data_IF_390150745823
#
_entry.id   IF_390150745823
#
_cell.length_a   1.000
_cell.length_b   1.000
_cell.length_c   1.000
_cell.angle_alpha   90.00
_cell.angle_beta   90.00
_cell.angle_gamma   90.00
#
_symmetry.space_group_name_H-M   'P 1'
#
loop_
_entity.id
_entity.type
_entity.pdbx_description
1 polymer ?
#
# COMPACT_ATOMS: atom_id res chain seq x y z
N UNK A 1 19.08 5.20 0.34
CA UNK A 1 18.96 4.40 0.82
C UNK A 1 17.66 3.74 0.83
N UNK A 2 17.07 2.10 0.38
CA UNK A 2 15.77 1.96 -0.01
C UNK A 2 15.24 2.17 1.56
N UNK A 3 14.06 2.40 1.41
CA UNK A 3 12.83 2.22 2.53
C UNK A 3 12.23 1.10 2.92
N UNK A 4 12.15 -0.11 2.17
CA UNK A 4 11.66 -0.64 2.77
C UNK A 4 12.49 -2.16 3.29
N UNK A 5 14.28 -1.63 4.23
CA UNK A 5 14.73 -2.36 4.87
C UNK A 5 13.97 -3.01 6.06
N UNK A 6 14.08 -4.11 6.35
CA UNK A 6 13.94 -4.44 7.65
C UNK A 6 12.24 -4.78 7.85
N UNK A 7 11.46 -4.75 6.76
CA UNK A 7 10.20 -5.05 6.30
C UNK A 7 10.29 -6.64 6.52
N UNK A 8 9.17 -7.18 6.72
CA UNK A 8 8.36 -8.76 6.31
C UNK A 8 8.45 -8.45 4.45
N UNK A 9 8.69 -9.94 3.84
CA UNK A 9 8.27 -9.96 2.38
C UNK A 9 7.33 -9.10 1.94
N UNK A 10 5.48 -9.40 2.17
CA UNK A 10 5.10 -9.03 1.08
C UNK A 10 5.32 -7.00 0.94
N UNK A 11 6.38 -6.63 1.50
CA UNK A 11 6.53 -5.08 1.28
C UNK A 11 7.89 -5.29 1.00
N UNK A 12 8.43 -5.88 0.74
CA UNK A 12 9.69 -5.96 -0.42
C UNK A 12 9.48 -5.19 -1.75
N UNK A 13 9.94 -3.96 -2.29
CA UNK A 13 9.49 -3.56 -3.30
C UNK A 13 9.49 -4.46 -4.78
N UNK A 14 10.64 -5.38 -4.70
CA UNK A 14 10.56 -6.21 -5.52
C UNK A 14 9.13 -7.64 -5.51
N UNK A 15 8.88 -7.49 -4.34
CA UNK A 15 7.35 -8.02 -3.63
C UNK A 15 6.20 -7.61 -3.61
N UNK A 16 5.94 -6.10 -4.23
CA UNK A 16 4.87 -5.47 -4.24
C UNK A 16 4.50 -5.62 -5.95
N UNK A 17 5.44 -4.91 -6.30
CA UNK A 17 5.64 -4.63 -8.22
C UNK A 17 7.02 -4.45 -8.48
N UNK A 18 7.61 -5.03 -9.48
CA UNK A 18 8.85 -4.78 -9.87
C UNK A 18 9.21 -5.16 -11.42
N UNK A 19 9.50 -4.30 -12.05
CA UNK A 19 9.80 -3.79 -13.72
C UNK A 19 11.30 -5.39 -13.73
N UNK A 20 11.00 -6.26 -14.16
CA UNK A 20 12.40 -6.45 -15.13
C UNK A 20 13.25 -5.99 -16.55
N UNK A 21 13.85 -5.18 -16.18
CA UNK A 21 14.31 -4.64 -17.45
C UNK A 21 14.90 -5.52 -18.21
N UNK A 22 15.50 -7.26 -18.10
CA UNK A 22 15.84 -7.67 -18.58
C UNK A 22 15.05 -8.93 -19.79
N UNK A 23 13.85 -9.37 -18.68
CA UNK A 23 12.53 -9.81 -19.40
C UNK A 23 11.68 -8.95 -20.11
N UNK A 24 11.96 -7.36 -19.99
CA UNK A 24 10.28 -6.99 -20.86
C UNK A 24 9.42 -6.98 -19.81
N UNK A 25 9.62 -7.17 -18.21
CA UNK A 25 7.94 -7.45 -18.16
C UNK A 25 8.06 -7.12 -16.26
N UNK A 26 6.80 -6.87 -16.04
CA UNK A 26 6.30 -6.68 -14.24
C UNK A 26 5.90 -7.72 -13.82
N UNK A 27 6.35 -7.75 -12.40
CA UNK A 27 6.03 -9.07 -11.56
C UNK A 27 5.06 -8.62 -10.57
N UNK A 28 4.15 -8.69 -10.35
CA UNK A 28 3.27 -8.17 -9.07
C UNK A 28 2.49 -9.39 -8.24
N UNK A 29 3.46 -9.50 -7.01
CA UNK A 29 2.50 -10.41 -5.93
C UNK A 29 1.17 -10.67 -5.93
N UNK A 30 0.74 -11.75 -5.95
CA UNK A 30 -0.88 -12.14 -5.85
C UNK A 30 -0.78 -12.29 -5.08
N UNK A 31 -1.80 -10.94 -4.20
CA UNK A 31 -2.01 -10.86 -2.95
C UNK A 31 -3.73 -11.39 -2.88
N UNK A 32 -4.43 -11.73 -3.83
CA UNK A 32 -5.45 -12.45 -3.52
C UNK A 32 -5.35 -14.09 -3.04
N UNK A 33 -3.87 -14.68 -3.55
CA UNK A 33 -4.07 -15.94 -2.88
C UNK A 33 -2.70 -15.87 -1.80
N UNK A 34 -2.04 -15.03 -1.87
CA UNK A 34 -1.03 -14.95 -0.36
C UNK A 34 -1.81 -14.77 0.97
N UNK A 35 -1.26 -15.36 1.50
CA UNK A 35 0.00 -16.43 1.81
C UNK A 35 0.16 -17.38 1.94
N UNK A 36 -1.07 -18.31 1.49
CA UNK A 36 -1.16 -19.65 0.79
C UNK A 36 -0.04 -20.26 0.06
N UNK A 37 0.01 -19.39 -1.59
CA UNK A 37 0.82 -19.17 -2.49
C UNK A 37 1.29 -18.18 -2.80
N UNK A 38 3.28 -18.20 -2.77
CA UNK A 38 3.72 -16.99 -3.05
C UNK A 38 3.98 -16.66 -4.53
N UNK A 39 3.03 -16.44 -5.63
CA UNK A 39 2.76 -16.37 -6.49
C UNK A 39 2.83 -14.84 -7.39
N UNK A 40 2.96 -14.61 -8.28
CA UNK A 40 3.48 -13.18 -9.15
C UNK A 40 2.67 -13.58 -10.62
N UNK A 41 1.95 -12.37 -10.25
CA UNK A 41 1.36 -12.17 -11.96
C UNK A 41 2.18 -11.67 -13.03
N UNK A 42 2.65 -11.75 -14.12
CA UNK A 42 3.71 -11.59 -14.89
C UNK A 42 2.73 -10.82 -15.88
N UNK A 43 3.61 -9.58 -15.84
CA UNK A 43 2.82 -8.54 -16.67
C UNK A 43 3.86 -8.30 -18.44
N UNK A 44 3.47 -8.69 -19.13
CA UNK A 44 4.44 -7.79 -20.58
C UNK A 44 4.17 -6.94 -21.30
N UNK A 45 2.68 -6.37 -20.73
CA UNK A 45 2.16 -4.81 -21.52
C UNK A 45 1.67 -4.32 -19.97
N UNK A 46 1.92 -2.96 -20.61
CA UNK A 46 1.20 -1.89 -19.64
C UNK A 46 -0.47 -2.31 -19.31
N UNK A 47 -0.83 -2.45 -20.28
CA UNK A 47 -2.57 -3.00 -20.28
C UNK A 47 -2.69 -4.48 -19.60
N UNK A 48 -1.91 -5.27 -19.14
CA UNK A 48 -1.75 -6.52 -18.32
C UNK A 48 -1.71 -6.10 -16.54
N UNK A 49 -1.02 -5.01 -16.84
CA UNK A 49 -0.69 -4.84 -15.30
C UNK A 49 -1.52 -3.48 -14.83
N UNK A 50 -2.57 -2.92 -16.09
CA UNK A 50 -3.89 -2.20 -16.02
C UNK A 50 -4.68 -3.11 -15.03
N UNK A 51 -4.67 -4.09 -16.15
CA UNK A 51 -5.78 -5.58 -15.87
C UNK A 51 -5.69 -5.82 -14.14
N UNK A 52 -4.09 -6.06 -13.69
CA UNK A 52 -3.93 -6.88 -12.76
C UNK A 52 -4.11 -5.77 -11.50
N UNK A 53 -4.03 -4.81 -11.55
CA UNK A 53 -4.48 -3.51 -10.85
C UNK A 53 -6.47 -3.65 -10.24
N UNK A 54 -6.44 -3.94 -11.58
CA UNK A 54 -8.50 -3.76 -11.77
C UNK A 54 -8.55 -5.21 -11.02
N UNK A 55 -8.24 -6.23 -11.39
CA UNK A 55 -8.62 -7.46 -10.99
C UNK A 55 -7.98 -7.78 -9.55
N UNK A 56 -7.82 -6.60 -9.14
CA UNK A 56 -7.15 -6.85 -7.23
C UNK A 56 -6.01 -7.77 -6.96
N UNK A 57 -5.15 -7.87 -8.21
CA UNK A 57 -4.10 -8.82 -7.80
C UNK A 57 -3.01 -7.92 -7.00
N UNK A 58 -3.05 -6.90 -7.08
CA UNK A 58 -2.67 -6.00 -5.69
C UNK A 58 -3.38 -5.22 -4.73
N UNK A 59 -3.12 -4.90 -3.80
CA UNK A 59 -4.06 -4.17 -2.71
C UNK A 59 -3.47 -3.43 -2.32
N UNK A 60 -3.85 -1.69 -1.51
CA UNK A 60 -3.93 -1.23 -0.60
C UNK A 60 -3.09 -0.38 -1.04
N UNK A 61 -1.79 0.15 -0.88
CA UNK A 61 -0.19 1.03 -1.97
C UNK A 61 -0.07 0.13 -2.86
N UNK A 62 -0.29 -1.23 -3.05
CA UNK A 62 0.07 -1.58 -4.26
C UNK A 62 -0.01 -1.70 -5.78
N UNK A 63 -1.37 -1.01 -5.88
CA UNK A 63 -1.69 -0.03 -7.02
C UNK A 63 -0.52 0.86 -7.52
N UNK A 64 -0.78 1.52 -6.54
CA UNK A 64 0.43 2.81 -6.94
C UNK A 64 1.73 2.44 -7.37
N UNK A 65 2.60 1.46 -6.98
CA UNK A 65 3.83 0.88 -7.06
C UNK A 65 3.55 0.14 -8.62
N UNK A 66 2.55 -0.94 -8.69
CA UNK A 66 2.48 -1.11 -10.06
C UNK A 66 1.85 -0.60 -11.38
N UNK A 67 1.57 0.69 -10.93
CA UNK A 67 1.60 1.99 -11.97
C UNK A 67 2.21 2.18 -12.52
N UNK A 68 3.38 2.80 -11.55
CA UNK A 68 4.80 3.27 -11.56
C UNK A 68 5.54 1.95 -12.40
N UNK A 69 5.87 0.95 -12.36
CA UNK A 69 6.43 0.59 -12.88
C UNK A 69 5.87 -0.12 -14.12
N UNK A 70 4.58 0.09 -14.41
CA UNK A 70 3.97 -0.09 -15.64
C UNK A 70 3.93 1.35 -16.54
N UNK A 71 4.73 1.78 -16.06
CA UNK A 71 5.43 3.39 -17.07
C UNK A 71 6.28 3.01 -17.54
N UNK A 72 7.37 1.91 -16.54
CA UNK A 72 8.70 1.85 -17.21
C UNK A 72 8.39 0.88 -18.30
N UNK A 73 8.05 -0.29 -18.05
CA UNK A 73 7.21 -1.27 -19.01
C UNK A 73 6.97 -0.53 -19.91
N UNK A 74 5.76 0.29 -20.27
CA UNK A 74 5.48 1.45 -21.35
C UNK A 74 6.68 1.71 -22.07
N UNK A 75 7.47 2.21 -21.50
CA UNK A 75 8.93 2.76 -22.48
C UNK A 75 9.38 1.93 -22.61
N UNK A 76 9.58 0.39 -21.91
CA UNK A 76 10.42 -0.16 -22.66
C UNK A 76 9.85 -0.95 -23.99
N UNK A 77 8.29 -1.13 -23.98
CA UNK A 77 7.52 -1.86 -25.15
C UNK A 77 7.30 -0.72 -26.71
N UNK A 78 7.62 0.88 -25.88
CA UNK A 78 7.54 2.09 -27.29
C UNK A 78 8.60 2.30 -27.53
N UNK A 79 10.05 1.57 -27.10
CA UNK A 79 11.40 2.42 -27.34
C UNK A 79 11.97 1.88 -28.63
N UNK A 80 10.68 1.21 -29.62
CA UNK A 80 11.10 1.71 -31.11
C UNK A 80 10.50 2.44 -31.80
N UNK A 81 9.88 2.85 -31.07
CA UNK A 81 8.52 4.16 -32.01
C UNK A 81 9.42 5.28 -32.35
N UNK A 82 8.78 5.70 -33.44
CA UNK A 82 8.66 7.60 -33.58
C UNK A 82 8.64 8.10 -32.43
N UNK A 83 9.33 9.23 -32.56
CA UNK A 83 8.91 10.64 -31.08
C UNK A 83 7.59 10.50 -31.00
N UNK A 84 6.75 11.15 -31.93
CA UNK A 84 5.66 11.33 -31.87
C UNK A 84 5.03 9.69 -31.22
N UNK A 85 4.64 8.90 -31.69
CA UNK A 85 4.03 7.67 -31.44
C UNK A 85 4.65 7.36 -30.41
N UNK A 86 5.72 7.41 -29.90
CA UNK A 86 6.13 7.28 -28.55
C UNK A 86 5.44 8.30 -27.14
N UNK A 87 5.26 9.43 -27.91
CA UNK A 87 4.77 10.15 -26.87
C UNK A 87 3.14 9.95 -26.65
N UNK A 88 2.42 9.70 -27.72
CA UNK A 88 1.06 9.27 -27.80
C UNK A 88 0.96 7.63 -26.70
N UNK A 89 1.81 7.09 -27.08
CA UNK A 89 2.27 6.00 -26.71
C UNK A 89 2.32 5.39 -24.89
N UNK A 90 3.22 6.63 -24.70
CA UNK A 90 3.14 6.86 -23.17
C UNK A 90 2.03 7.83 -22.25
N UNK A 91 1.30 8.50 -22.92
CA UNK A 91 0.30 8.89 -22.44
C UNK A 91 -0.77 8.08 -22.70
N UNK A 92 -0.85 7.13 -23.53
CA UNK A 92 -2.22 6.21 -23.26
C UNK A 92 -1.88 4.83 -22.11
N UNK A 93 -0.87 4.59 -21.77
CA UNK A 93 -0.35 4.13 -20.94
C UNK A 93 -0.51 4.57 -19.20
N UNK A 94 0.21 5.62 -19.36
CA UNK A 94 -0.86 6.63 -18.28
C UNK A 94 -2.37 6.91 -17.70
N UNK A 95 -2.69 6.79 -19.18
CA UNK A 95 -4.21 6.97 -18.56
C UNK A 95 -4.78 5.74 -18.62
N UNK A 96 -4.38 5.10 -19.06
CA UNK A 96 -4.97 3.18 -18.97
C UNK A 96 -4.44 2.42 -17.20
N UNK A 97 -3.38 3.18 -17.18
CA UNK A 97 -2.67 2.67 -15.76
C UNK A 97 -3.14 3.68 -14.05
N UNK A 98 -3.53 5.16 -14.46
CA UNK A 98 -3.70 5.97 -13.02
C UNK A 98 -5.52 5.67 -13.32
N UNK A 99 -6.46 4.84 -14.47
CA UNK A 99 -7.88 4.63 -14.62
C UNK A 99 -8.00 2.94 -14.02
N UNK A 100 -7.06 2.43 -13.93
CA UNK A 100 -7.45 1.10 -13.79
C UNK A 100 -8.60 0.50 -12.52
N UNK A 101 -8.52 1.33 -11.31
CA UNK A 101 -9.49 1.64 -10.72
C UNK A 101 -9.97 2.79 -10.09
N UNK A 102 -11.47 2.88 -10.12
CA UNK A 102 -11.84 3.92 -9.46
C UNK A 102 -11.57 4.82 -7.99
N UNK A 103 -11.33 3.28 -7.28
CA UNK A 103 -11.26 4.36 -5.69
C UNK A 103 -9.77 4.52 -5.58
N UNK A 104 -8.71 4.49 -6.64
CA UNK A 104 -7.73 4.54 -6.43
C UNK A 104 -7.31 5.36 -7.29
N UNK A 105 -7.88 6.06 -8.55
CA UNK A 105 -7.50 6.52 -9.55
C UNK A 105 -7.05 7.83 -9.95
N UNK A 106 -7.76 8.59 -8.40
CA UNK A 106 -6.50 9.62 -8.17
C UNK A 106 -5.33 9.79 -7.90
N UNK A 107 -5.32 8.94 -6.71
CA UNK A 107 -3.96 9.05 -6.66
C UNK A 107 -2.73 8.43 -7.63
N UNK A 108 -3.42 7.30 -8.29
CA UNK A 108 -2.65 6.84 -9.26
C UNK A 108 -2.34 8.02 -11.16
N UNK A 109 -3.00 8.76 -10.89
CA UNK A 109 -2.81 9.88 -11.65
C UNK A 109 -1.66 10.95 -11.03
N UNK A 110 -1.20 10.90 -9.88
CA UNK A 110 -0.41 11.75 -9.77
C UNK A 110 1.02 11.04 -9.67
N UNK A 111 1.13 9.60 -9.42
CA UNK A 111 2.27 8.77 -9.39
C UNK A 111 2.50 8.80 -11.54
N UNK A 112 1.88 8.11 -12.15
CA UNK A 112 1.52 8.10 -13.53
C UNK A 112 1.67 9.77 -14.28
N UNK A 113 1.33 10.76 -13.75
CA UNK A 113 1.71 12.32 -14.42
C UNK A 113 3.01 12.45 -14.04
N UNK A 114 3.46 12.21 -13.20
CA UNK A 114 5.11 12.78 -12.50
C UNK A 114 5.64 11.69 -13.62
N UNK A 115 6.00 10.36 -13.52
CA UNK A 115 6.11 9.18 -14.68
C UNK A 115 6.35 9.80 -16.07
N UNK A 116 4.81 10.62 -16.84
CA UNK A 116 5.05 11.31 -18.03
C UNK A 116 5.91 12.13 -17.71
N UNK A 117 6.16 13.11 -17.00
CA UNK A 117 6.68 14.26 -17.38
C UNK A 117 8.01 14.40 -17.27
N UNK A 118 8.37 13.26 -16.03
CA UNK A 118 9.91 12.82 -16.50
C UNK A 118 10.21 12.58 -18.02
N UNK A 119 9.45 11.43 -18.40
CA UNK A 119 9.64 11.05 -19.91
C UNK A 119 9.26 12.09 -20.52
N UNK A 120 8.58 12.96 -21.06
CA UNK A 120 8.62 14.46 -21.59
C UNK A 120 9.56 15.37 -21.85
N UNK A 121 10.27 15.25 -20.37
CA UNK A 121 11.75 16.06 -19.97
C UNK A 121 12.99 15.32 -20.68
N UNK A 122 13.27 14.16 -20.77
CA UNK A 122 13.94 13.20 -21.20
C UNK A 122 14.07 13.25 -22.93
N UNK A 123 12.88 12.87 -23.66
CA UNK A 123 12.54 13.12 -25.06
C UNK A 123 13.08 14.50 -25.40
N UNK A 124 12.53 15.77 -24.57
CA UNK A 124 13.03 16.66 -25.55
C UNK A 124 14.29 16.67 -25.34
N UNK A 125 14.43 16.86 -24.26
CA UNK A 125 16.74 16.53 -23.87
C UNK A 125 17.47 15.66 -24.82
N UNK A 126 16.99 14.62 -26.01
CA UNK A 126 17.74 13.82 -26.64
C UNK A 126 17.69 12.59 -25.85
N UNK A 127 17.55 12.13 -25.01
CA UNK A 127 17.72 10.98 -24.25
C UNK A 127 17.63 9.52 -24.69
N UNK A 128 18.24 8.65 -24.96
CA UNK A 128 18.50 7.12 -25.43
C UNK A 128 17.28 6.52 -25.11
N UNK A 129 16.44 5.93 -25.12
CA UNK A 129 15.49 4.75 -24.73
C UNK A 129 16.05 3.58 -23.81
N UNK A 130 16.86 3.37 -23.73
CA UNK A 130 17.35 3.15 -22.95
C UNK A 130 17.42 3.71 -21.38
N UNK A 131 18.16 5.21 -21.36
CA UNK A 131 18.15 5.79 -20.22
C UNK A 131 16.68 6.49 -19.73
N UNK A 132 16.02 6.17 -21.04
CA UNK A 132 14.62 6.77 -20.50
C UNK A 132 13.92 5.41 -19.64
N UNK A 133 13.80 4.69 -20.07
CA UNK A 133 13.45 3.13 -19.30
C UNK A 133 14.33 3.04 -17.84
N UNK A 134 15.49 3.17 -18.07
CA UNK A 134 16.49 3.11 -16.21
C UNK A 134 16.08 4.05 -15.45
N UNK A 135 16.06 5.72 -16.23
CA UNK A 135 15.17 7.06 -15.40
C UNK A 135 13.91 6.58 -14.98
N UNK A 136 13.01 6.28 -15.37
CA UNK A 136 11.74 5.53 -15.16
C UNK A 136 11.54 4.78 -14.18
N UNK A 137 12.18 3.76 -14.26
CA UNK A 137 12.33 2.37 -13.42
C UNK A 137 12.96 3.27 -12.37
N UNK A 138 13.90 3.98 -11.67
CA UNK A 138 14.65 4.81 -10.99
C UNK A 138 13.51 5.79 -10.08
N UNK A 139 12.47 6.22 -10.60
CA UNK A 139 11.89 7.13 -10.65
C UNK A 139 10.41 6.35 -9.94
N UNK A 140 10.06 5.23 -10.38
CA UNK A 140 9.45 4.49 -9.75
C UNK A 140 9.40 3.66 -7.95
N UNK A 141 11.34 3.80 -8.29
CA UNK A 141 11.61 3.34 -7.12
C UNK A 141 11.72 4.70 -6.23
N UNK A 142 12.21 5.23 -6.61
CA UNK A 142 12.27 6.83 -5.14
C UNK A 142 10.65 7.44 -5.34
N UNK A 143 9.66 7.14 -5.89
CA UNK A 143 7.96 7.19 -5.63
C UNK A 143 7.72 6.21 -4.52
N UNK A 144 8.36 5.13 -4.63
CA UNK A 144 7.79 4.27 -3.31
C UNK A 144 8.73 4.51 -1.83
N UNK A 145 9.94 5.11 -2.17
CA UNK A 145 10.89 5.69 -1.23
C UNK A 145 9.88 6.70 -0.43
N UNK A 146 9.35 7.96 -1.29
CA UNK A 146 9.15 9.19 -0.35
C UNK A 146 7.41 8.65 0.31
N UNK A 147 6.99 7.43 -0.22
CA UNK A 147 5.90 7.07 0.59
C UNK A 147 5.85 6.44 1.37
N UNK A 148 7.13 4.94 1.22
CA UNK A 148 7.37 4.08 2.31
C UNK A 148 8.06 5.35 3.96
N UNK A 149 9.06 5.81 3.29
CA UNK A 149 9.29 7.37 4.30
C UNK A 149 8.30 7.67 4.70
N UNK A 150 6.73 8.10 4.49
CA UNK A 150 6.05 8.63 4.86
C UNK A 150 5.29 8.05 5.75
N UNK A 151 4.71 6.56 5.27
CA UNK A 151 3.83 5.94 6.19
C UNK A 151 4.81 5.72 7.24
N UNK A 152 5.72 4.73 6.57
CA UNK A 152 6.91 3.96 8.30
C UNK A 152 6.68 5.36 9.14
N UNK A 153 7.16 6.30 8.97
CA UNK A 153 7.34 7.63 10.16
C UNK A 153 6.22 7.91 10.56
N UNK A 154 4.71 8.21 10.08
CA UNK A 154 3.46 8.13 10.67
C UNK A 154 3.26 6.83 11.98
N UNK A 155 3.44 5.10 11.22
CA UNK A 155 3.65 4.43 11.86
C UNK A 155 4.18 4.23 13.45
N UNK A 156 5.64 5.06 13.35
CA UNK A 156 6.79 4.80 14.16
C UNK A 156 6.04 5.83 15.15
N UNK A 157 5.40 7.02 14.83
CA UNK A 157 4.96 7.79 15.99
C UNK A 157 3.66 6.94 16.80
N UNK A 158 2.54 6.24 16.25
CA UNK A 158 2.19 5.32 16.94
C UNK A 158 2.83 4.09 17.85
N UNK A 159 4.04 3.53 17.46
CA UNK A 159 4.80 2.76 17.77
C UNK A 159 5.58 2.97 19.13
N UNK A 160 5.96 4.57 19.11
CA UNK A 160 6.61 5.26 20.26
C UNK A 160 5.55 5.41 21.43
N UNK A 161 4.31 5.72 21.43
CA UNK A 161 3.14 5.98 22.43
C UNK A 161 2.79 4.55 23.17
N UNK A 162 2.99 2.73 22.27
CA UNK A 162 2.49 2.02 23.09
C UNK A 162 3.83 1.55 23.95
N UNK A 163 3.51 1.13 24.93
CA UNK A 163 4.11 0.95 26.09
C UNK A 163 4.71 -0.61 25.63
N UNK A 164 6.06 -1.07 26.26
CA UNK A 164 6.87 -2.46 26.20
C UNK A 164 5.07 -3.46 26.85
N UNK A 165 5.42 -4.73 26.69
CA UNK A 165 5.14 -5.80 26.97
C UNK A 165 2.78 -5.72 26.72
N UNK A 166 2.69 -4.82 25.71
CA UNK A 166 1.53 -4.62 25.08
C UNK A 166 0.84 -5.23 24.07
N UNK A 167 -0.29 -5.84 23.70
CA UNK A 167 -1.41 -6.04 22.97
C UNK A 167 -1.92 -5.51 21.82
N UNK A 168 -2.44 -5.22 20.59
CA UNK A 168 -2.56 -4.12 20.03
C UNK A 168 -3.24 -5.26 18.89
N UNK A 169 -4.73 -4.50 18.82
CA UNK A 169 -5.77 -5.03 17.78
C UNK A 169 -5.44 -3.97 16.44
N UNK A 170 -5.38 -4.82 15.51
CA UNK A 170 -5.47 -3.43 13.72
C UNK A 170 -6.56 -5.02 13.29
N UNK A 171 -6.69 -4.23 12.11
CA UNK A 171 -7.91 -4.52 10.66
C UNK A 171 -7.30 -4.21 9.76
N UNK A 172 -7.87 -4.75 8.09
CA UNK A 172 -7.46 -4.74 7.35
C UNK A 172 -5.93 -5.14 6.75
N UNK A 173 -5.55 -4.06 5.83
CA UNK A 173 -4.00 -3.84 5.51
C UNK A 173 -3.59 -2.52 5.37
N UNK A 174 -3.09 -2.14 5.93
CA UNK A 174 -2.51 -0.83 5.88
C UNK A 174 -1.18 -0.46 5.71
N UNK A 175 -0.39 -1.68 5.09
CA UNK A 175 0.63 -1.94 4.15
C UNK A 175 1.87 -1.58 5.35
N UNK A 176 2.18 -0.11 4.41
CA UNK A 176 3.36 0.19 4.46
C UNK A 176 3.47 1.06 6.27
N UNK A 177 2.49 1.68 6.73
CA UNK A 177 1.96 1.49 8.07
C UNK A 177 1.70 0.87 9.06
N UNK A 178 1.31 -0.37 8.63
CA UNK A 178 1.50 -1.24 9.80
C UNK A 178 3.24 -1.88 9.47
N UNK A 179 3.48 -2.17 8.68
CA UNK A 179 5.26 -2.19 8.36
C UNK A 179 5.81 -1.23 9.70
N UNK A 180 5.84 0.29 9.25
CA UNK A 180 6.21 1.23 9.98
C UNK A 180 6.49 0.87 11.45
N UNK A 181 4.95 0.34 12.20
CA UNK A 181 5.49 0.80 13.71
C UNK A 181 5.78 -0.76 13.76
N UNK A 182 5.34 -1.82 13.28
CA UNK A 182 5.99 -3.07 13.19
C UNK A 182 7.37 -3.33 13.47
N UNK A 183 7.94 -2.07 12.20
CA UNK A 183 9.53 -2.38 12.44
C UNK A 183 10.03 -1.38 13.24
N UNK A 184 9.27 -0.50 13.84
CA UNK A 184 9.57 0.41 15.00
C UNK A 184 9.71 -0.33 16.35
N UNK A 185 8.15 -0.93 16.53
CA UNK A 185 8.93 -1.92 17.67
C UNK A 185 9.69 -2.55 18.32
N UNK A 186 10.47 -3.26 16.72
CA UNK A 186 11.78 -3.74 16.59
C UNK A 186 13.05 -3.11 17.11
N UNK A 187 12.82 -1.87 16.56
CA UNK A 187 14.05 -1.04 16.48
C UNK A 187 14.19 -0.66 17.75
N UNK A 188 12.88 -0.60 18.97
CA UNK A 188 13.04 0.20 20.47
C UNK A 188 12.67 -1.17 21.00
N UNK A 189 13.07 -2.71 20.51
CA UNK A 189 13.24 -3.87 21.40
C UNK A 189 11.95 -4.09 22.18
N UNK A 190 10.56 -3.95 22.01
CA UNK A 190 9.65 -3.96 21.92
C UNK A 190 8.92 -5.47 21.97
N UNK A 191 8.18 -6.16 23.07
CA UNK A 191 6.92 -7.24 22.93
C UNK A 191 5.52 -7.09 23.22
N UNK A 192 5.45 -6.69 21.81
CA UNK A 192 4.17 -6.49 21.55
C UNK A 192 3.45 -7.94 20.80
N UNK A 193 1.76 -8.45 21.20
CA UNK A 193 1.12 -9.02 21.18
C UNK A 193 0.07 -8.23 19.51
N UNK A 194 0.20 -8.74 18.21
CA UNK A 194 -0.52 -8.66 17.29
C UNK A 194 -1.59 -9.45 17.00
N UNK A 195 -2.74 -8.72 17.51
CA UNK A 195 -3.95 -9.50 17.11
C UNK A 195 -4.65 -8.80 16.13
N UNK A 196 -5.16 -9.67 14.87
CA UNK A 196 -5.53 -9.02 13.74
C UNK A 196 -6.84 -9.48 13.32
N UNK A 197 -7.92 -8.86 13.30
CA UNK A 197 -9.13 -9.28 12.84
C UNK A 197 -9.24 -9.64 11.26
N UNK A 198 -9.76 -10.58 11.00
CA UNK A 198 -9.59 -11.36 10.13
C UNK A 198 -10.65 -10.45 8.72
N UNK A 199 -11.29 -9.77 9.07
CA UNK A 199 -11.56 -8.39 7.89
C UNK A 199 -12.56 -9.30 6.85
N UNK A 200 -13.58 -9.31 6.85
CA UNK A 200 -14.51 -9.77 5.78
C UNK A 200 -15.02 -8.36 5.13
N UNK A 201 -15.34 -9.10 3.63
CA UNK A 201 -15.39 -10.47 3.03
C UNK A 201 -13.75 -11.01 2.65
N UNK A 202 -12.85 -9.92 2.11
CA UNK A 202 -11.98 -10.21 1.52
C UNK A 202 -10.53 -9.97 2.52
N UNK A 203 -10.72 -10.93 3.95
CA UNK A 203 -9.58 -11.25 4.86
C UNK A 203 -8.22 -10.46 4.63
N UNK A 204 -7.98 -9.23 4.37
CA UNK A 204 -7.07 -8.59 4.25
C UNK A 204 -6.62 -8.68 5.56
N UNK A 205 -7.13 -8.86 6.89
CA UNK A 205 -6.58 -8.85 7.94
C UNK A 205 -5.19 -10.18 8.42
N UNK A 206 -6.57 -11.30 8.04
CA UNK A 206 -6.06 -12.55 8.17
C UNK A 206 -4.70 -12.88 7.55
N UNK A 207 -5.04 -12.58 5.98
CA UNK A 207 -4.07 -12.97 4.93
C UNK A 207 -3.16 -12.34 4.82
N UNK A 208 -3.20 -10.59 4.82
CA UNK A 208 -2.04 -9.63 4.20
C UNK A 208 -1.42 -9.27 6.07
N UNK A 209 -2.08 -8.76 6.91
CA UNK A 209 -1.70 -8.21 8.17
C UNK A 209 -0.79 -9.42 8.84
N UNK A 210 -1.53 -9.88 9.64
CA UNK A 210 -1.18 -11.37 10.19
C UNK A 210 0.31 -11.88 9.43
N UNK A 211 0.21 -11.80 8.38
CA UNK A 211 1.26 -12.76 7.53
C UNK A 211 2.33 -11.62 7.91
N UNK A 212 2.43 -10.24 7.32
CA UNK A 212 3.12 -9.42 7.68
C UNK A 212 3.87 -9.06 8.91
N UNK A 213 2.64 -9.10 9.90
CA UNK A 213 3.37 -9.23 11.72
C UNK A 213 3.91 -10.76 11.81
N UNK A 214 3.59 -11.50 11.34
CA UNK A 214 4.08 -12.71 11.64
C UNK A 214 5.60 -13.04 11.36
N UNK A 215 5.73 -12.78 10.20
CA UNK A 215 7.14 -12.68 9.21
C UNK A 215 8.02 -11.64 9.88
N UNK A 216 7.79 -11.09 10.18
CA UNK A 216 8.51 -10.03 10.97
C UNK A 216 8.88 -10.44 12.50
N UNK A 217 7.99 -11.61 12.24
CA UNK A 217 8.50 -12.23 13.93
C UNK A 217 7.61 -12.20 15.49
N UNK A 218 6.77 -11.32 15.07
CA UNK A 218 5.54 -10.58 16.24
C UNK A 218 4.92 -11.92 16.69
N UNK A 219 4.37 -11.94 17.62
CA UNK A 219 3.36 -13.02 18.70
C UNK A 219 1.69 -12.51 17.77
N UNK A 220 1.91 -13.13 16.80
CA UNK A 220 0.53 -13.18 15.87
C UNK A 220 -0.50 -13.98 16.13
N UNK A 221 -2.06 -13.17 16.54
CA UNK A 221 -3.23 -14.15 16.21
C UNK A 221 -4.22 -13.05 15.52
N UNK A 222 -4.88 -14.47 14.64
CA UNK A 222 -6.03 -14.08 13.83
C UNK A 222 -7.33 -13.78 14.46
N UNK A 223 -8.24 -13.31 14.58
CA UNK A 223 -9.36 -13.48 14.84
C UNK A 223 -10.65 -13.44 14.23
N UNK A 224 -11.91 -13.63 14.39
CA UNK A 224 -12.89 -12.98 13.95
C UNK A 224 -13.23 -11.65 13.82
N UNK A 225 -13.70 -11.06 13.08
CA UNK A 225 -14.35 -9.91 13.65
C UNK A 225 -15.22 -9.70 14.16
N UNK A 226 -16.24 -10.68 14.54
CA UNK A 226 -17.10 -10.51 16.10
C UNK A 226 -16.68 -10.79 17.64
N UNK A 227 -15.73 -11.32 17.38
CA UNK A 227 -14.59 -11.59 18.96
C UNK A 227 -13.70 -10.05 19.06
N UNK A 228 -13.75 -8.79 18.73
CA UNK A 228 -13.44 -8.06 19.00
C UNK A 228 -14.11 -7.43 20.17
N UNK A 229 -14.72 -7.30 20.42
CA UNK A 229 -15.63 -7.03 21.78
C UNK A 229 -15.48 -7.85 22.90
N UNK A 230 -15.36 -9.30 22.62
CA UNK A 230 -15.07 -10.33 24.09
C UNK A 230 -13.51 -10.38 24.82
N UNK A 231 -12.51 -10.23 23.63
CA UNK A 231 -11.15 -9.47 23.65
C UNK A 231 -11.18 -8.43 24.44
N UNK A 232 -11.53 -7.56 24.25
CA UNK A 232 -11.46 -6.24 24.45
C UNK A 232 -12.30 -6.42 26.12
N UNK A 233 -13.21 -6.88 26.52
CA UNK A 233 -13.67 -7.13 28.06
C UNK A 233 -13.16 -8.10 28.78
N UNK A 234 -12.19 -8.88 27.91
CA UNK A 234 -11.07 -9.82 28.89
C UNK A 234 -10.00 -8.86 29.36
N UNK A 235 -9.56 -7.87 28.86
CA UNK A 235 -8.53 -7.25 29.24
C UNK A 235 -7.63 -7.56 28.05
N UNK A 236 -7.42 -8.47 27.13
CA UNK A 236 -6.67 -8.68 26.04
C UNK A 236 -5.93 -7.61 25.63
N UNK A 237 -6.80 -7.04 24.90
CA UNK A 237 -6.29 -5.33 24.34
C UNK A 237 -6.13 -4.14 24.81
N UNK A 238 -5.03 -3.86 24.46
CA UNK A 238 -4.41 -2.86 24.98
C UNK A 238 -4.52 -1.17 24.52
N UNK A 239 -4.60 -1.30 22.90
CA UNK A 239 -4.57 -0.55 22.33
C UNK A 239 -5.38 -1.34 20.86
N UNK A 240 -5.77 -0.21 20.24
CA UNK A 240 -6.24 -0.59 19.26
C UNK A 240 -5.60 0.44 17.66
N UNK A 241 -5.47 -0.04 16.76
CA UNK A 241 -4.63 0.85 15.31
C UNK A 241 -5.30 0.03 14.18
N UNK A 242 -5.76 1.22 13.02
CA UNK A 242 -6.14 0.99 11.93
C UNK A 242 -5.16 2.10 10.95
N UNK A 243 -4.89 1.89 9.72
CA UNK A 243 -4.50 3.04 8.35
C UNK A 243 -5.71 3.46 8.65
N UNK A 244 -6.26 4.95 7.51
CA UNK A 244 -7.06 5.41 7.48
C UNK A 244 -7.23 5.95 5.89
N UNK A 245 -8.40 5.52 5.08
CA UNK A 245 -8.28 5.71 3.75
C UNK A 245 -8.64 7.04 3.53
N UNK A 246 -9.11 7.90 4.22
CA UNK A 246 -9.40 9.21 4.15
C UNK A 246 -9.51 9.85 5.88
N UNK A 247 -8.58 10.95 6.05
CA UNK A 247 -8.68 11.69 7.10
C UNK A 247 -9.82 13.10 6.75
N UNK A 248 -10.61 13.44 7.17
CA UNK A 248 -11.40 15.21 6.34
C UNK A 248 -11.02 15.80 7.72
N UNK A 249 -11.12 17.32 7.14
CA UNK A 249 -10.79 18.73 7.88
C UNK A 249 -11.37 18.50 9.07
N UNK A 250 -12.62 18.08 9.24
CA UNK A 250 -13.65 17.79 10.62
C UNK A 250 -12.51 16.98 11.52
N UNK A 251 -11.67 16.16 11.18
CA UNK A 251 -11.29 14.90 12.11
C UNK A 251 -11.68 13.61 11.93
N UNK A 252 -12.47 13.42 10.87
CA UNK A 252 -13.62 12.39 10.53
C UNK A 252 -12.72 11.49 9.64
N UNK A 253 -12.97 10.34 10.29
CA UNK A 253 -12.26 8.39 9.58
C UNK A 253 -12.88 8.09 9.07
N UNK A 254 -12.62 8.04 7.77
CA UNK A 254 -13.10 6.68 6.61
C UNK A 254 -12.29 5.91 5.97
N UNK A 255 -12.48 4.62 6.52
CA UNK A 255 -11.34 3.11 6.12
C UNK A 255 -12.55 1.54 6.04
N UNK A 256 -11.48 0.92 6.43
CA UNK A 256 -12.55 -0.54 5.91
C UNK A 256 -13.50 -0.55 7.07
N UNK A 257 -14.79 -1.35 6.37
CA UNK A 257 -15.86 -1.78 7.10
C UNK A 257 -15.18 -2.44 8.22
N UNK A 258 -15.62 -2.36 9.70
CA UNK A 258 -15.33 -2.65 10.86
C UNK A 258 -14.64 -1.78 11.74
N UNK A 259 -14.31 -0.69 11.04
CA UNK A 259 -13.67 0.38 11.63
C UNK A 259 -14.45 0.90 12.75
N UNK A 260 -15.93 1.50 12.21
CA UNK A 260 -16.45 1.78 13.54
C UNK A 260 -17.25 0.94 14.35
N UNK A 261 -17.14 -0.49 14.29
CA UNK A 261 -17.41 -1.39 15.12
C UNK A 261 -16.42 -1.83 16.25
N UNK A 262 -15.21 -1.23 15.67
CA UNK A 262 -14.02 -1.46 16.37
C UNK A 262 -13.86 -0.32 17.43
N UNK A 263 -14.14 0.72 16.77
CA UNK A 263 -13.85 2.11 17.55
C UNK A 263 -15.35 2.74 18.54
N UNK A 264 -16.55 1.81 18.75
CA UNK A 264 -17.17 1.57 19.33
C UNK A 264 -17.09 1.08 20.54
N UNK A 265 -16.62 -0.35 20.24
CA UNK A 265 -16.38 -1.40 21.37
C UNK A 265 -14.88 -0.67 22.21
N UNK A 266 -14.07 -0.24 21.13
CA UNK A 266 -12.84 0.32 22.23
C UNK A 266 -13.11 1.43 23.13
N UNK A 267 -14.49 2.46 22.26
CA UNK A 267 -14.25 3.76 23.68
C UNK A 267 -15.65 3.15 24.38
N UNK A 268 -16.03 2.02 24.23
CA UNK A 268 -16.77 1.20 25.44
C UNK A 268 -16.28 0.92 26.61
N UNK A 269 -14.86 -0.03 26.57
CA UNK A 269 -14.28 -0.66 27.29
C UNK A 269 -13.10 0.51 27.62
N UNK A 270 -13.15 1.46 26.99
CA UNK A 270 -12.28 2.47 27.67
C UNK A 270 -10.48 2.47 27.12
N UNK A 271 -10.42 1.56 25.92
CA UNK A 271 -9.33 1.24 24.67
C UNK A 271 -8.89 2.23 24.20
N UNK A 272 -7.56 3.20 23.69
CA UNK A 272 -7.24 3.95 22.74
C UNK A 272 -7.22 3.27 21.64
N UNK A 273 -8.12 4.12 20.69
CA UNK A 273 -7.90 3.50 19.65
C UNK A 273 -7.38 4.92 18.49
N UNK A 274 -6.05 4.64 17.59
CA UNK A 274 -5.37 4.91 16.86
C UNK A 274 -5.72 5.30 15.57
N UNK A 275 -6.08 5.89 14.63
CA UNK A 275 -6.18 6.29 13.21
C UNK A 275 -5.04 6.68 12.33
N UNK A 276 -4.44 5.91 12.01
CA UNK A 276 -2.99 6.86 11.33
C UNK A 276 -3.39 6.64 9.80
N UNK A 277 -3.07 8.10 9.41
CA UNK A 277 -3.11 8.69 7.78
C UNK A 277 -3.02 10.17 8.07
N UNK A 278 -3.04 10.81 6.66
CA UNK A 278 -2.89 12.01 6.15
C UNK A 278 -4.49 12.40 6.12
N UNK A 279 -4.04 13.82 6.80
CA UNK A 279 -5.29 14.55 6.80
C UNK A 279 -5.79 15.01 4.80
N UNK A 280 -7.04 14.21 4.03
CA UNK A 280 -7.04 14.90 2.52
C UNK A 280 -7.88 15.82 2.38
N UNK A 281 -7.33 17.41 2.33
CA UNK A 281 -7.68 18.57 1.77
C UNK A 281 -9.12 18.54 1.16
N UNK A 282 -9.51 17.36 0.12
CA UNK A 282 -10.66 17.71 -0.77
C UNK A 282 -11.54 17.29 0.05
N UNK A 283 -11.77 16.76 1.06
CA UNK A 283 -12.72 16.68 1.94
C UNK A 283 -13.12 17.14 3.37
N UNK A 284 -13.54 18.65 3.23
CA UNK A 284 -14.23 18.68 5.00
C UNK A 284 -14.82 18.00 6.12
N UNK A 285 -16.12 17.07 5.23
CA UNK A 285 -16.42 16.07 6.23
C UNK A 285 -15.83 14.46 5.41
N UNK A 286 -16.47 13.64 6.05
CA UNK A 286 -16.70 12.34 5.83
C UNK A 286 -17.97 12.31 5.16
N UNK A 287 -19.11 12.99 5.33
CA UNK A 287 -20.06 13.08 4.19
C UNK A 287 -20.12 13.13 2.96
N UNK A 288 -18.67 13.30 2.68
CA UNK A 288 -18.77 13.95 1.01
C UNK A 288 -18.07 12.96 0.09
N UNK A 289 -17.41 12.15 1.37
CA UNK A 289 -16.63 11.08 0.61
C UNK A 289 -17.89 9.70 0.27
N UNK A 290 -18.00 9.87 -1.26
CA UNK A 290 -18.48 8.02 -1.81
C UNK A 290 -17.88 7.11 -1.11
N UNK A 291 -18.83 6.53 -0.73
CA UNK A 291 -18.64 4.60 -0.38
C UNK A 291 -19.20 4.06 -1.01
N UNK A 292 -17.73 3.16 -2.36
CA UNK A 292 -18.52 2.63 -3.05
C UNK A 292 -18.99 0.77 -2.09
#
# INVERSE_FOLDING_TARGET
MREDYNLGFILKYENVAWFDEECGEVRILDRRIYPEKKEFCICKTYEEVAKAIADMVTQSGGPFAAAAMGMALAAYQGKNLSKTAYLEFMKDAAYALSHARPTTSKAMQLVTAESLSLFETLIKNGAFSNEIITALKQNAVEQNNVRYKKNTAAGSFFADLVPDESSILTQCFGETTVGGYLRRFKETDKNIKVFCAETRPYFQGARLTASLAYDMGFDTTVITDNMIALLMSEKKINFCVSASDVISLDGSIINKIGTLQIAIAASYFGIPYYAIGFPDKNYVSAKEVKIE
#
